data_IF_338157644445
#
_entry.id   IF_338157644445
#
_cell.length_a   1.000
_cell.length_b   1.000
_cell.length_c   1.000
_cell.angle_alpha   90.00
_cell.angle_beta   90.00
_cell.angle_gamma   90.00
#
_symmetry.space_group_name_H-M   'P 1'
#
loop_
_entity.id
_entity.type
_entity.pdbx_description
1 polymer ?
#
# COMPACT_ATOMS: atom_id res chain seq x y z
N UNK A 1 27.54 65.77 -36.12
CA UNK A 1 28.28 64.83 -36.29
C UNK A 1 27.05 63.59 -35.38
N UNK A 2 26.47 62.69 -35.89
CA UNK A 2 25.43 61.58 -34.68
C UNK A 2 26.51 60.93 -34.32
N UNK A 3 26.18 61.16 -32.74
CA UNK A 3 26.38 60.14 -31.45
C UNK A 3 25.85 58.62 -31.65
N UNK A 4 26.37 57.16 -32.41
CA UNK A 4 25.70 55.87 -32.40
C UNK A 4 25.55 55.75 -30.93
N UNK A 5 24.64 55.66 -30.78
CA UNK A 5 24.06 54.99 -29.29
C UNK A 5 24.07 53.08 -29.54
N UNK A 6 25.60 52.56 -28.84
CA UNK A 6 25.67 51.33 -29.41
C UNK A 6 24.94 50.76 -28.10
N UNK A 7 23.49 49.97 -28.43
CA UNK A 7 22.71 49.01 -27.43
C UNK A 7 23.64 47.94 -27.12
N UNK A 8 23.93 47.77 -25.82
CA UNK A 8 24.71 47.20 -25.05
C UNK A 8 23.71 45.57 -24.69
N UNK A 9 23.49 44.68 -25.84
CA UNK A 9 22.53 43.44 -25.96
C UNK A 9 22.46 42.81 -24.53
N UNK A 10 21.61 43.04 -23.44
CA UNK A 10 21.54 42.41 -22.26
C UNK A 10 21.85 40.88 -21.75
N UNK A 11 22.86 40.87 -21.89
CA UNK A 11 23.22 38.87 -21.80
C UNK A 11 22.36 37.66 -20.32
N UNK A 12 21.26 38.68 -19.85
CA UNK A 12 20.70 37.92 -18.90
C UNK A 12 19.71 36.57 -19.00
N UNK A 13 19.23 37.08 -20.47
CA UNK A 13 18.16 35.74 -21.05
C UNK A 13 18.44 34.18 -20.62
N UNK A 14 20.12 34.60 -21.21
CA UNK A 14 20.50 32.85 -21.38
C UNK A 14 20.23 31.90 -19.77
N UNK A 15 20.51 32.96 -18.79
CA UNK A 15 20.85 32.39 -17.59
C UNK A 15 19.96 32.30 -17.17
N UNK A 16 18.60 32.78 -17.37
CA UNK A 16 17.61 32.89 -16.57
C UNK A 16 16.31 31.61 -17.32
N UNK A 17 16.87 31.22 -18.00
CA UNK A 17 16.48 29.68 -19.22
C UNK A 17 17.30 28.87 -18.61
N UNK A 18 18.51 29.02 -18.54
CA UNK A 18 18.90 27.63 -17.60
C UNK A 18 18.97 27.22 -16.18
N UNK A 19 18.24 28.29 -15.62
CA UNK A 19 18.30 28.33 -14.03
C UNK A 19 16.98 27.94 -14.12
N UNK A 20 15.67 28.03 -15.11
CA UNK A 20 14.44 27.18 -14.97
C UNK A 20 14.37 25.87 -15.05
N UNK A 21 15.29 25.31 -16.11
CA UNK A 21 15.44 24.16 -16.59
C UNK A 21 16.02 23.31 -15.54
N UNK A 22 17.56 23.46 -14.79
CA UNK A 22 17.96 23.47 -13.96
C UNK A 22 16.39 23.32 -12.42
N UNK A 23 15.90 24.26 -12.35
CA UNK A 23 15.08 24.02 -11.43
C UNK A 23 14.12 23.03 -11.18
N UNK A 24 13.35 22.87 -12.90
CA UNK A 24 12.26 21.97 -13.36
C UNK A 24 12.91 20.49 -13.09
N UNK A 25 14.72 20.41 -13.77
CA UNK A 25 14.99 19.07 -12.66
C UNK A 25 15.13 18.48 -11.61
N UNK A 26 15.30 19.80 -10.68
CA UNK A 26 15.22 19.65 -9.41
C UNK A 26 14.22 19.19 -8.54
N UNK A 27 12.68 19.82 -9.41
CA UNK A 27 11.22 19.38 -9.15
C UNK A 27 11.08 17.96 -9.31
N UNK A 28 11.56 17.52 -10.65
CA UNK A 28 11.28 16.32 -10.94
C UNK A 28 12.14 15.24 -10.63
N UNK A 29 13.25 15.56 -10.14
CA UNK A 29 14.38 14.54 -9.13
C UNK A 29 13.75 14.30 -7.78
N UNK A 30 13.28 15.11 -7.09
CA UNK A 30 12.68 14.84 -5.82
C UNK A 30 11.33 14.62 -5.74
N UNK A 31 10.32 15.19 -6.64
CA UNK A 31 8.70 14.41 -6.78
C UNK A 31 8.86 13.15 -7.23
N UNK A 32 9.85 12.53 -7.94
CA UNK A 32 9.75 11.03 -8.32
C UNK A 32 10.78 10.74 -7.71
N UNK A 33 11.47 11.16 -6.23
CA UNK A 33 11.95 10.30 -4.95
C UNK A 33 10.80 10.17 -4.20
N UNK A 34 10.08 11.36 -4.11
CA UNK A 34 8.79 11.43 -3.23
C UNK A 34 7.61 10.34 -3.18
N UNK A 35 7.51 10.09 -4.78
CA UNK A 35 6.39 8.68 -5.23
C UNK A 35 7.20 7.43 -4.95
N UNK A 36 8.11 7.15 -5.00
CA UNK A 36 9.10 5.73 -4.75
C UNK A 36 9.06 5.57 -3.39
N UNK A 37 9.50 6.56 -2.51
CA UNK A 37 9.25 5.95 -0.97
C UNK A 37 8.01 6.16 -0.67
N UNK A 38 6.94 7.08 -1.17
CA UNK A 38 5.43 6.93 -0.40
C UNK A 38 4.94 5.58 -0.89
N UNK A 39 5.40 4.73 -2.48
CA UNK A 39 4.71 3.28 -2.65
C UNK A 39 5.28 2.34 -1.60
N UNK A 40 5.89 2.33 -1.27
CA UNK A 40 6.92 1.86 -0.41
C UNK A 40 6.56 1.44 1.05
N UNK A 41 5.95 2.81 1.51
CA UNK A 41 5.17 3.09 2.70
C UNK A 41 4.43 2.59 2.48
N UNK A 42 3.60 2.66 1.42
CA UNK A 42 1.43 2.36 0.58
C UNK A 42 1.87 0.46 1.37
N UNK A 43 2.79 0.40 0.87
CA UNK A 43 2.84 -1.15 0.92
C UNK A 43 3.05 -1.90 2.08
N UNK A 44 3.80 -1.56 3.00
CA UNK A 44 4.06 -1.90 4.40
C UNK A 44 2.86 -1.45 5.06
N UNK A 45 2.32 -0.77 4.93
CA UNK A 45 1.10 -0.36 5.56
C UNK A 45 -0.07 -2.10 5.87
N UNK A 46 -0.21 -2.66 6.64
CA UNK A 46 -1.05 -3.77 6.96
C UNK A 46 -2.86 -3.90 6.24
N UNK A 47 -2.54 -2.83 5.32
CA UNK A 47 -4.48 -2.59 4.91
C UNK A 47 -4.13 -2.57 3.14
N UNK A 48 -2.63 -2.96 2.66
CA UNK A 48 -2.78 -3.11 0.80
C UNK A 48 -2.37 -4.06 0.69
N UNK A 49 -2.59 -5.45 1.31
CA UNK A 49 -2.49 -6.68 0.84
C UNK A 49 -3.40 -7.65 1.03
N UNK A 50 -4.77 -7.15 0.43
CA UNK A 50 -5.90 -8.24 0.63
C UNK A 50 -6.00 -8.89 -0.31
N UNK A 51 -5.60 -8.11 -1.70
CA UNK A 51 -5.91 -8.92 -3.30
C UNK A 51 -5.18 -10.45 -3.59
N UNK A 52 -4.25 -10.74 -2.94
CA UNK A 52 -3.71 -12.06 -3.85
C UNK A 52 -3.56 -13.11 -3.10
N UNK A 53 -4.72 -13.72 -2.89
CA UNK A 53 -5.14 -14.87 -2.12
C UNK A 53 -6.55 -15.72 -2.70
N UNK A 54 -6.67 -15.20 -4.01
CA UNK A 54 -7.67 -16.40 -4.71
C UNK A 54 -6.61 -17.47 -5.04
N UNK A 55 -6.81 -18.43 -4.23
CA UNK A 55 -5.74 -19.57 -3.88
C UNK A 55 -5.98 -20.41 -2.64
N UNK A 56 -7.28 -21.66 -2.84
CA UNK A 56 -7.27 -22.38 -2.01
C UNK A 56 -8.10 -22.15 -0.67
N UNK A 57 -9.61 -22.11 -0.37
CA UNK A 57 -10.08 -23.02 0.58
C UNK A 57 -9.60 -22.75 1.80
N UNK A 58 -8.59 -21.44 1.99
CA UNK A 58 -8.58 -20.90 3.40
C UNK A 58 -9.73 -21.11 4.35
N UNK A 59 -10.09 -21.53 5.24
CA UNK A 59 -11.75 -21.09 5.65
C UNK A 59 -11.61 -19.28 5.83
N UNK A 60 -12.55 -18.85 5.58
CA UNK A 60 -12.53 -17.32 5.30
C UNK A 60 -12.56 -17.21 6.71
N UNK A 61 -11.45 -16.86 7.55
CA UNK A 61 -11.71 -16.14 8.76
C UNK A 61 -12.32 -14.93 8.58
N UNK A 62 -13.36 -14.55 9.06
CA UNK A 62 -14.54 -13.35 9.12
C UNK A 62 -13.52 -12.26 9.96
N UNK A 63 -13.37 -11.18 9.16
CA UNK A 63 -12.73 -10.17 9.57
C UNK A 63 -13.42 -9.25 11.23
N UNK A 64 -12.61 -8.87 12.19
CA UNK A 64 -13.75 -7.84 12.92
C UNK A 64 -13.84 -6.36 12.98
N UNK A 65 -14.95 -6.51 13.46
CA UNK A 65 -16.14 -5.17 13.06
C UNK A 65 -15.83 -4.61 14.31
N UNK A 66 -15.48 -3.26 13.73
CA UNK A 66 -14.91 -1.98 14.55
C UNK A 66 -15.62 -1.02 14.69
N UNK A 67 -16.64 -0.46 15.62
CA UNK A 67 -17.29 0.67 15.83
C UNK A 67 -16.21 2.42 15.14
N UNK A 68 -16.25 3.78 15.16
CA UNK A 68 -16.19 4.72 14.63
C UNK A 68 -14.92 4.77 15.88
N UNK A 69 -15.31 4.51 17.13
CA UNK A 69 -14.36 4.83 17.91
C UNK A 69 -13.26 3.41 18.76
N UNK A 70 -12.88 2.68 17.03
CA UNK A 70 -11.81 1.05 17.43
C UNK A 70 -12.40 0.57 18.39
N UNK A 71 -13.45 0.54 18.79
CA UNK A 71 -13.70 -0.18 20.06
C UNK A 71 -14.58 -1.64 19.31
N UNK A 72 -14.08 -2.95 19.25
CA UNK A 72 -14.28 -4.48 18.83
C UNK A 72 -15.95 -4.16 19.24
N UNK A 73 -16.96 -4.39 18.19
CA UNK A 73 -18.23 -4.91 18.55
C UNK A 73 -18.59 -6.65 17.95
N UNK A 74 -17.55 -7.14 17.17
CA UNK A 74 -17.47 -8.17 16.86
C UNK A 74 -16.50 -8.74 15.92
N UNK A 75 -15.65 -10.09 16.72
CA UNK A 75 -14.42 -10.80 16.79
C UNK A 75 -14.74 -12.17 16.47
N UNK A 76 -13.93 -12.52 15.51
CA UNK A 76 -14.20 -13.99 15.47
C UNK A 76 -12.65 -14.82 16.26
N UNK A 77 -13.63 -15.56 16.83
CA UNK A 77 -12.42 -16.58 18.15
C UNK A 77 -12.35 -18.03 17.02
N UNK A 78 -11.17 -18.33 17.73
CA UNK A 78 -10.67 -19.76 17.38
C UNK A 78 -11.72 -20.39 18.18
N UNK A 79 -12.42 -21.61 17.28
CA UNK A 79 -13.20 -22.73 17.51
C UNK A 79 -12.71 -23.94 17.11
N UNK A 80 -12.53 -24.75 18.26
CA UNK A 80 -11.82 -26.45 17.56
C UNK A 80 -13.80 -26.66 17.79
N UNK A 81 -13.76 -28.09 16.04
CA UNK A 81 -14.81 -28.45 16.19
C UNK A 81 -14.58 -30.11 16.17
N UNK A 82 -15.19 -30.84 16.19
CA UNK A 82 -14.74 -32.68 15.94
C UNK A 82 -16.08 -33.03 15.47
N UNK A 83 -15.67 -33.17 14.34
CA UNK A 83 -16.93 -34.54 13.40
C UNK A 83 -16.91 -35.09 12.51
N UNK A 84 -17.36 -36.47 12.72
CA UNK A 84 -16.96 -37.91 12.34
C UNK A 84 -18.39 -38.27 11.36
N UNK A 85 -18.07 -38.98 10.49
CA UNK A 85 -18.98 -39.50 9.77
C UNK A 85 -19.30 -41.05 10.31
N UNK A 86 -20.58 -41.09 10.50
CA UNK A 86 -20.99 -42.44 11.22
C UNK A 86 -20.82 -43.60 10.56
N UNK A 87 -20.86 -43.63 9.25
CA UNK A 87 -20.49 -44.67 8.47
C UNK A 87 -19.49 -45.12 8.31
N UNK A 88 -18.60 -44.94 8.64
CA UNK A 88 -16.63 -44.73 8.96
C UNK A 88 -16.22 -45.05 10.15
N UNK A 89 -17.57 -44.88 11.41
CA UNK A 89 -17.06 -46.03 12.62
C UNK A 89 -17.25 -47.12 12.53
N UNK A 90 -16.92 -48.27 12.66
CA UNK A 90 -17.18 -49.43 12.86
C UNK A 90 -17.66 -49.53 14.08
N UNK A 91 -17.17 -48.89 15.76
CA UNK A 91 -17.68 -49.39 16.77
C UNK A 91 -17.77 -47.72 17.60
N UNK A 92 -18.85 -47.16 17.79
CA UNK A 92 -18.72 -45.81 18.45
C UNK A 92 -17.99 -45.67 19.73
N UNK A 93 -18.07 -46.53 20.06
CA UNK A 93 -18.02 -46.74 21.95
C UNK A 93 -16.29 -46.72 21.64
N UNK A 94 -15.57 -47.55 21.56
CA UNK A 94 -14.00 -47.70 21.25
C UNK A 94 -13.27 -46.20 20.46
N UNK A 95 -13.95 -45.03 20.05
CA UNK A 95 -14.22 -44.02 19.65
C UNK A 95 -14.05 -43.08 20.91
N UNK A 96 -15.04 -43.32 21.40
CA UNK A 96 -15.43 -42.05 22.97
C UNK A 96 -13.91 -42.49 24.03
N UNK A 97 -13.65 -43.56 24.22
CA UNK A 97 -12.90 -44.30 24.99
C UNK A 97 -11.64 -44.14 24.99
N UNK A 98 -11.06 -43.03 23.95
CA UNK A 98 -9.53 -43.03 23.80
C UNK A 98 -9.32 -41.07 23.76
#
# INVERSE_FOLDING_TARGET
MGRRSGMRKTRKRKYELALFWLLLLGVAFFGGRWLVVFSDLVKKMPFSSQEDSLGLATDLVRGTIFDRNYKELAVSLERVSVYVRTREITSPEDIASR
#
